data_IF_654862354736
#
_entry.id   IF_654862354736
#
_cell.length_a   1.000
_cell.length_b   1.000
_cell.length_c   1.000
_cell.angle_alpha   90.00
_cell.angle_beta   90.00
_cell.angle_gamma   90.00
#
_symmetry.space_group_name_H-M   'P 1'
#
loop_
_entity.id
_entity.type
_entity.pdbx_description
1 polymer ?
#
# COMPACT_ATOMS: atom_id res chain seq x y z
N UNK A 1 16.84 -1.95 -4.20
CA UNK A 1 17.40 -2.66 -4.40
C UNK A 1 16.15 -3.02 -3.04
N UNK A 2 16.30 -3.92 -2.77
CA UNK A 2 15.71 -4.44 -1.99
C UNK A 2 14.50 -3.80 -1.29
N UNK A 3 14.80 -2.05 -0.99
CA UNK A 3 14.14 -1.79 -0.11
C UNK A 3 12.64 -1.61 -0.72
N UNK A 4 12.23 -1.80 -2.10
CA UNK A 4 11.74 -1.77 -2.78
C UNK A 4 9.90 -2.35 -2.11
N UNK A 5 10.37 -3.29 -1.54
CA UNK A 5 9.08 -3.72 -1.24
C UNK A 5 8.54 -3.50 0.26
N UNK A 6 9.13 -1.89 0.58
CA UNK A 6 8.76 -1.46 2.12
C UNK A 6 8.34 -0.16 1.77
N UNK A 7 7.32 0.08 2.45
CA UNK A 7 6.09 1.09 1.89
C UNK A 7 5.64 1.91 3.10
N UNK A 8 6.31 3.02 3.07
CA UNK A 8 5.91 3.74 4.59
C UNK A 8 4.22 4.19 4.42
N UNK A 9 3.35 4.44 5.77
CA UNK A 9 2.08 4.85 5.39
C UNK A 9 1.86 6.01 4.64
N UNK A 10 2.68 6.93 4.45
CA UNK A 10 2.84 8.34 4.24
C UNK A 10 2.50 7.53 2.41
N UNK A 11 3.50 6.93 1.85
CA UNK A 11 3.66 6.60 0.79
C UNK A 11 2.07 5.89 0.38
N UNK A 12 1.68 4.73 0.91
CA UNK A 12 0.88 4.48 0.50
C UNK A 12 -0.46 4.90 0.66
N UNK A 13 -0.66 6.25 1.47
CA UNK A 13 -1.64 6.85 1.67
C UNK A 13 -1.96 7.81 0.42
N UNK A 14 -0.85 8.21 -0.14
CA UNK A 14 -0.85 8.62 -1.54
C UNK A 14 -0.81 7.95 -2.60
N UNK A 15 -0.79 6.80 -2.24
CA UNK A 15 -0.73 5.93 -3.82
C UNK A 15 -2.27 5.49 -3.51
N UNK A 16 -2.95 5.42 -2.20
CA UNK A 16 -4.81 4.49 -2.17
C UNK A 16 -4.91 5.96 -2.92
N UNK A 17 -4.60 6.93 -2.08
CA UNK A 17 -5.70 8.31 -2.46
C UNK A 17 -6.16 8.72 -4.00
N UNK A 18 -4.70 8.35 -4.74
CA UNK A 18 -4.84 8.69 -6.54
C UNK A 18 -5.39 7.61 -6.83
N UNK A 19 -5.46 5.84 -6.17
CA UNK A 19 -6.03 5.18 -6.89
C UNK A 19 -7.52 5.69 -6.72
N UNK A 20 -8.43 6.26 -5.76
CA UNK A 20 -9.63 6.59 -5.58
C UNK A 20 -10.27 6.53 -4.46
N UNK A 21 -9.25 5.82 -3.44
CA UNK A 21 -9.91 5.77 -2.24
C UNK A 21 -10.42 7.06 -1.52
N UNK A 22 -11.26 7.06 -0.52
CA UNK A 22 -11.36 8.03 0.06
C UNK A 22 -10.57 8.22 1.54
N UNK A 23 -9.95 9.58 1.84
CA UNK A 23 -9.37 9.35 2.59
C UNK A 23 -9.27 8.74 4.31
N UNK A 24 -10.76 8.57 4.75
CA UNK A 24 -11.43 7.84 5.72
C UNK A 24 -11.19 6.20 5.61
N UNK A 25 -10.90 5.94 4.74
CA UNK A 25 -10.98 4.21 3.96
C UNK A 25 -9.67 4.34 4.61
N UNK A 26 -8.58 4.88 3.85
CA UNK A 26 -7.03 4.82 4.09
C UNK A 26 -6.73 4.93 5.44
N UNK A 27 -7.28 5.53 6.11
CA UNK A 27 -6.74 5.83 7.53
C UNK A 27 -7.24 4.36 8.06
N UNK A 28 -8.51 3.76 7.90
CA UNK A 28 -8.73 2.66 8.52
C UNK A 28 -7.96 1.67 7.87
N UNK A 29 -7.65 1.67 6.83
CA UNK A 29 -6.56 0.80 6.62
C UNK A 29 -5.35 0.73 7.04
N UNK A 30 -4.66 1.43 6.95
CA UNK A 30 -3.32 1.87 7.58
C UNK A 30 -3.49 1.37 8.70
N UNK A 31 -4.21 1.59 9.55
CA UNK A 31 -4.08 1.19 10.88
C UNK A 31 -3.82 0.29 11.59
N UNK A 32 -5.26 -0.95 10.33
CA UNK A 32 -4.51 -2.59 10.43
C UNK A 32 -3.21 -3.11 9.57
N UNK A 33 -2.72 -2.03 9.51
CA UNK A 33 -0.89 -2.24 8.38
C UNK A 33 0.37 -1.51 9.09
N UNK A 34 0.92 -2.42 9.14
CA UNK A 34 2.25 -2.19 9.97
C UNK A 34 3.00 -0.43 9.31
N UNK A 35 3.66 0.33 9.99
CA UNK A 35 4.87 1.05 9.34
C UNK A 35 6.13 0.86 9.44
N UNK A 36 6.79 0.43 8.27
CA UNK A 36 6.32 0.39 7.26
C UNK A 36 5.55 -1.25 6.56
N UNK A 37 5.08 -0.58 5.51
CA UNK A 37 4.44 -2.39 5.15
C UNK A 37 5.22 -2.73 4.41
N UNK A 38 4.78 -4.31 4.61
CA UNK A 38 6.27 -4.92 3.62
C UNK A 38 5.12 -5.73 2.76
N UNK A 39 5.11 -5.03 1.57
CA UNK A 39 4.12 -5.41 0.35
C UNK A 39 3.89 -7.08 -0.46
N UNK A 40 5.39 -7.69 0.28
CA UNK A 40 5.25 -8.70 0.12
C UNK A 40 4.60 -9.68 1.32
N UNK A 41 5.19 -9.46 2.48
CA UNK A 41 4.55 -10.17 3.73
C UNK A 41 2.78 -9.73 4.23
N UNK A 42 2.81 -8.74 3.82
CA UNK A 42 1.69 -8.31 3.69
C UNK A 42 0.92 -7.88 2.86
N UNK A 43 0.85 -8.57 1.63
CA UNK A 43 0.10 -8.95 0.54
C UNK A 43 -1.20 -9.42 1.04
N UNK A 44 -1.69 -10.01 1.78
CA UNK A 44 -2.76 -11.02 1.90
C UNK A 44 -3.68 -10.07 3.07
N UNK A 45 -2.95 -9.36 3.89
CA UNK A 45 -3.51 -8.47 4.80
C UNK A 45 -4.21 -7.21 3.69
N UNK A 46 -3.37 -6.61 2.58
CA UNK A 46 -4.09 -5.75 1.69
C UNK A 46 -5.00 -6.45 0.90
N UNK A 47 -5.08 -7.82 0.41
CA UNK A 47 -6.04 -7.72 -0.20
C UNK A 47 -7.09 -8.17 -0.14
N UNK A 48 -7.45 -8.67 1.39
CA UNK A 48 -8.09 -8.55 2.52
C UNK A 48 -9.06 -7.29 2.45
N UNK A 49 -8.23 -6.43 2.50
CA UNK A 49 -8.73 -4.61 2.77
C UNK A 49 -9.41 -4.54 1.47
N UNK A 50 -9.29 -4.86 0.40
CA UNK A 50 -9.69 -4.60 -0.93
C UNK A 50 -8.47 -3.80 -1.91
N UNK A 51 -7.55 -4.08 -1.46
CA UNK A 51 -6.45 -3.72 -2.54
C UNK A 51 -5.65 -4.39 -2.61
N UNK A 52 -5.59 -4.44 -4.12
CA UNK A 52 -4.51 -5.24 -4.73
C UNK A 52 -3.51 -5.45 -4.34
N UNK A 53 -2.34 -6.00 -4.20
CA UNK A 53 -0.37 -5.65 -4.21
C UNK A 53 -0.07 -4.96 -5.21
N UNK A 54 -0.83 -5.76 -6.19
CA UNK A 54 -0.12 -5.14 -7.49
C UNK A 54 -0.56 -3.51 -7.83
N UNK A 55 -1.39 -3.14 -7.24
CA UNK A 55 -1.76 -1.22 -7.21
C UNK A 55 -0.02 -0.97 -6.61
N UNK A 56 -0.35 -1.16 -5.40
CA UNK A 56 1.20 -0.50 -4.69
C UNK A 56 2.16 -0.82 -5.80
N UNK A 57 2.32 -2.14 -5.78
CA UNK A 57 3.48 -2.26 -6.29
C UNK A 57 3.67 -1.78 -7.71
N UNK A 58 3.25 -1.74 -8.60
CA UNK A 58 3.07 -0.93 -9.68
C UNK A 58 3.23 0.63 -9.51
N UNK A 59 3.64 1.37 -8.78
CA UNK A 59 3.63 2.74 -8.47
C UNK A 59 5.22 2.44 -7.93
N UNK A 60 5.07 1.86 -6.72
CA UNK A 60 6.94 1.58 -6.54
C UNK A 60 7.68 0.44 -7.56
N UNK A 61 7.38 0.25 -8.48
CA UNK A 61 7.83 -0.24 -9.59
C UNK A 61 7.99 0.44 -10.54
N UNK A 62 7.92 1.79 -10.65
CA UNK A 62 8.09 3.41 -11.26
C UNK A 62 8.52 2.13 -12.71
N UNK A 63 7.55 1.65 -13.37
CA UNK A 63 8.18 1.48 -14.51
C UNK A 63 7.99 1.86 -15.41
N UNK A 64 8.30 1.83 -16.12
CA UNK A 64 8.29 2.22 -17.40
C UNK A 64 7.98 2.55 -18.35
#
# INVERSE_FOLDING_TARGET
MEDSQFLSHAEAAQILRRAGYSQEWIENALRQLPDPIDTERDGEALFRLGVSPGTLMDRMGGSP
#
